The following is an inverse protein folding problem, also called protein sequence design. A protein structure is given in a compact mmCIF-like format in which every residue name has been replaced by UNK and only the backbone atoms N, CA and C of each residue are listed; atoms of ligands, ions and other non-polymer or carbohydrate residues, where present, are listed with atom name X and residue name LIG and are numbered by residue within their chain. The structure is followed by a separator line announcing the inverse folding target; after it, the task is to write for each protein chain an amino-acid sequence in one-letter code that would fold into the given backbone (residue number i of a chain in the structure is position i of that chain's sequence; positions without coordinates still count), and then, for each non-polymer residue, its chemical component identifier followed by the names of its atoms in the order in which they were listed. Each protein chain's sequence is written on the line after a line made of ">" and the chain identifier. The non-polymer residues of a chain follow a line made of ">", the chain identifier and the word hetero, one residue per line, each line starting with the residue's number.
data_IF_383305449279
#
_entry.id   IF_383305449279
#
_cell.length_a   1.000
_cell.length_b   1.000
_cell.length_c   1.000
_cell.angle_alpha   90.00
_cell.angle_beta   90.00
_cell.angle_gamma   90.00
#
_symmetry.space_group_name_H-M   'P 1'
#
loop_
_entity.id
_entity.type
_entity.pdbx_description
1 polymer ?
#
# COMPACT_ATOMS: atom_id res chain seq x y z
N UNK A 1 7.90 -18.05 -13.37
CA UNK A 1 6.85 -17.35 -13.43
C UNK A 1 6.03 -16.79 -12.24
N UNK A 2 5.42 -17.54 -11.67
CA UNK A 2 4.47 -17.88 -10.28
C UNK A 2 5.66 -17.04 -9.88
N UNK A 3 6.68 -17.53 -9.10
CA UNK A 3 7.43 -17.08 -7.86
C UNK A 3 8.11 -15.51 -8.17
N UNK A 4 8.25 -15.35 -9.85
CA UNK A 4 8.81 -13.48 -9.79
C UNK A 4 7.68 -13.01 -9.47
N UNK A 5 6.60 -13.13 -10.06
CA UNK A 5 5.13 -12.37 -9.80
C UNK A 5 4.71 -12.45 -8.05
N UNK A 6 4.94 -13.04 -7.63
CA UNK A 6 4.70 -13.06 -6.00
C UNK A 6 5.84 -12.07 -5.10
N UNK A 7 6.95 -12.70 -5.51
CA UNK A 7 7.80 -11.40 -5.00
C UNK A 7 7.96 -10.39 -5.51
N UNK A 8 7.58 -10.04 -6.72
CA UNK A 8 6.97 -8.73 -7.28
C UNK A 8 6.15 -7.86 -6.61
N UNK A 9 4.86 -8.34 -6.00
CA UNK A 9 3.97 -8.22 -5.22
C UNK A 9 4.26 -7.57 -4.16
N UNK A 10 5.07 -8.71 -3.28
CA UNK A 10 5.69 -8.12 -2.00
C UNK A 10 6.54 -7.25 -1.94
N UNK A 11 7.53 -7.06 -2.97
CA UNK A 11 8.12 -5.72 -2.77
C UNK A 11 7.05 -4.62 -3.11
N UNK A 12 5.99 -4.82 -4.29
CA UNK A 12 5.56 -3.21 -4.31
C UNK A 12 4.58 -3.19 -3.34
N UNK A 13 4.27 -4.06 -1.96
CA UNK A 13 3.63 -3.90 -1.09
C UNK A 13 4.61 -3.17 0.43
N UNK A 14 5.76 -3.68 -0.02
CA UNK A 14 6.59 -3.11 1.27
C UNK A 14 6.88 -1.73 0.61
N UNK A 15 7.02 -1.31 -0.44
CA UNK A 15 7.14 -0.07 -1.15
C UNK A 15 6.17 1.14 -0.61
N UNK A 16 4.88 0.51 -0.86
CA UNK A 16 3.70 1.15 -0.66
C UNK A 16 4.01 1.39 0.41
N UNK A 17 3.92 0.58 1.74
CA UNK A 17 3.79 1.21 3.19
C UNK A 17 5.31 1.56 3.55
N UNK A 18 6.21 2.00 2.67
CA UNK A 18 7.47 2.50 3.11
C UNK A 18 7.20 4.28 2.77
N UNK A 19 6.61 4.34 1.34
CA UNK A 19 6.00 5.62 1.07
C UNK A 19 5.03 6.16 1.98
N UNK A 20 4.35 5.46 2.25
CA UNK A 20 3.16 5.57 3.56
C UNK A 20 3.91 5.88 4.32
N UNK A 21 4.82 5.52 5.43
CA UNK A 21 4.98 6.35 6.07
C UNK A 21 5.98 7.45 6.18
N UNK A 22 6.49 7.84 5.17
CA UNK A 22 7.53 9.13 4.67
C UNK A 22 6.39 10.45 4.23
N UNK A 23 5.63 9.66 3.62
CA UNK A 23 4.41 10.90 3.83
C UNK A 23 3.53 11.27 4.75
N UNK A 24 3.38 10.43 5.55
CA UNK A 24 2.50 10.74 6.91
C UNK A 24 3.44 11.17 7.94
N UNK A 25 4.80 10.80 7.76
CA UNK A 25 6.01 11.59 8.84
C UNK A 25 6.22 12.89 8.71
N UNK A 26 6.47 13.20 6.78
CA UNK A 26 6.04 15.08 6.30
C UNK A 26 4.77 15.95 6.98
N UNK A 27 4.04 15.41 6.79
CA UNK A 27 2.26 15.73 7.12
C UNK A 27 1.97 15.88 8.85
N UNK A 28 2.22 14.78 9.55
CA UNK A 28 1.25 14.92 11.29
C UNK A 28 2.45 14.93 12.52
N UNK A 29 2.03 15.45 13.35
CA UNK A 29 2.93 15.38 14.19
C UNK A 29 3.06 13.88 15.87
N UNK A 30 3.71 13.42 15.54
CA UNK A 30 3.55 12.17 16.51
C UNK A 30 3.35 12.72 17.69
N UNK A 31 2.63 11.99 18.76
CA UNK A 31 2.24 11.79 19.81
C UNK A 31 3.65 11.85 20.42
N UNK A 32 3.83 13.06 21.60
CA UNK A 32 4.69 12.14 22.66
C UNK A 32 5.06 11.73 23.95
N UNK A 33 3.91 10.89 23.52
CA UNK A 33 3.48 10.44 25.21
C UNK A 33 3.86 8.99 25.84
N UNK A 34 4.98 8.15 24.97
CA UNK A 34 5.41 6.82 25.14
C UNK A 34 6.81 6.71 24.73
N UNK A 35 7.27 6.04 25.98
CA UNK A 35 8.65 5.26 26.14
C UNK A 35 8.47 4.18 25.17
N UNK A 36 9.03 3.80 24.04
CA UNK A 36 9.05 2.87 22.92
C UNK A 36 7.88 3.08 21.96
N UNK A 37 7.56 4.28 21.67
CA UNK A 37 6.44 4.57 20.46
C UNK A 37 7.01 4.29 18.86
N UNK A 38 8.45 4.57 18.91
CA UNK A 38 8.75 4.08 17.64
C UNK A 38 8.95 2.23 17.26
N UNK A 39 8.94 1.57 18.36
CA UNK A 39 8.97 0.45 18.32
C UNK A 39 7.53 -0.52 18.11
N UNK A 40 6.76 0.27 18.58
CA UNK A 40 4.90 0.18 18.39
C UNK A 40 4.75 0.44 17.31
N UNK A 41 5.39 1.71 16.60
CA UNK A 41 5.14 2.10 15.37
C UNK A 41 5.69 0.68 14.10
N UNK A 42 7.17 0.10 14.44
CA UNK A 42 7.84 -0.80 13.70
C UNK A 42 6.56 -1.93 14.07
N UNK A 43 6.07 -2.29 15.34
CA UNK A 43 5.21 -4.06 15.09
C UNK A 43 4.38 -3.27 14.24
N UNK A 44 3.61 -2.75 14.31
CA UNK A 44 2.31 -2.21 13.45
C UNK A 44 2.74 -2.61 12.52
N UNK A 45 3.34 -1.93 11.81
CA UNK A 45 3.60 -1.90 10.13
C UNK A 45 4.06 -3.31 10.04
N UNK A 46 5.10 -4.04 10.81
CA UNK A 46 5.13 -5.62 10.22
C UNK A 46 4.27 -6.76 10.45
N UNK A 47 2.89 -6.22 11.23
CA UNK A 47 1.53 -6.98 11.16
C UNK A 47 1.27 -6.73 10.34
N UNK A 48 0.90 -5.35 9.99
CA UNK A 48 0.29 -4.65 8.64
C UNK A 48 0.89 -5.36 7.11
N UNK A 49 2.13 -5.60 7.05
CA UNK A 49 3.10 -5.76 5.84
C UNK A 49 2.65 -7.91 5.47
N UNK A 50 2.75 -8.17 7.21
CA UNK A 50 2.87 -9.87 6.95
C UNK A 50 0.66 -10.15 6.36
N UNK A 51 0.21 -9.01 7.12
CA UNK A 51 -1.34 -9.49 6.92
C UNK A 51 -1.65 -9.13 5.23
N UNK A 52 -0.97 -7.86 4.66
CA UNK A 52 -0.87 -7.79 2.83
C UNK A 52 -0.38 -9.13 2.49
N UNK A 53 1.01 -9.51 2.61
CA UNK A 53 1.52 -10.56 2.11
C UNK A 53 0.73 -12.08 2.31
N UNK A 54 -0.43 -12.31 3.42
CA UNK A 54 -0.97 -13.30 3.40
C UNK A 54 -2.09 -13.09 2.21
N UNK A 55 -2.66 -12.03 2.73
CA UNK A 55 -3.97 -11.72 1.49
C UNK A 55 -3.50 -12.09 -0.39
N UNK A 56 -2.50 -11.60 -0.30
CA UNK A 56 -1.71 -11.79 -1.83
C UNK A 56 -1.28 -13.38 -1.75
N UNK A 57 -0.94 -14.05 -0.84
CA UNK A 57 -1.18 -15.26 -1.13
C UNK A 57 -2.42 -16.05 -1.43
N UNK A 58 -3.34 -15.86 -0.48
CA UNK A 58 -4.99 -15.96 -0.89
C UNK A 58 -5.11 -15.63 -2.52
N UNK A 59 -4.33 -14.96 -3.42
CA UNK A 59 -4.63 -14.25 -4.72
C UNK A 59 -5.95 -13.27 -4.30
N UNK A 60 -6.09 -12.98 -3.10
CA UNK A 60 -7.28 -11.96 -2.92
C UNK A 60 -7.19 -10.67 -4.08
N UNK A 61 -8.33 -9.93 -4.52
CA UNK A 61 -8.33 -8.70 -5.53
C UNK A 61 -8.00 -7.57 -4.98
N UNK A 62 -7.06 -7.16 -5.76
CA UNK A 62 -6.39 -5.66 -5.63
C UNK A 62 -7.15 -4.73 -4.85
N UNK A 63 -8.02 -4.49 -5.39
CA UNK A 63 -8.91 -3.56 -4.59
C UNK A 63 -9.58 -4.03 -3.02
N UNK A 64 -9.87 -5.02 -2.97
CA UNK A 64 -9.60 -5.42 -1.42
C UNK A 64 -8.62 -5.48 -0.28
N UNK A 65 -7.46 -5.50 -0.82
CA UNK A 65 -6.12 -5.76 -0.45
C UNK A 65 -5.81 -4.13 -0.02
N UNK A 66 -6.16 -2.96 -1.13
CA UNK A 66 -6.02 -1.65 -1.05
C UNK A 66 -6.88 -1.07 0.59
N UNK A 67 -8.28 -1.63 -0.12
CA UNK A 67 -9.55 -1.29 0.63
C UNK A 67 -8.70 -1.52 2.47
N UNK A 68 -8.23 -2.66 2.90
CA UNK A 68 -7.84 -2.98 3.93
C UNK A 68 -6.94 -2.37 4.42
N UNK A 69 -5.68 -2.02 3.66
CA UNK A 69 -4.65 -1.09 3.76
C UNK A 69 -5.04 0.27 4.10
N UNK A 70 -6.11 0.80 3.29
CA UNK A 70 -6.39 2.24 3.83
C UNK A 70 -6.95 2.14 5.35
N UNK A 71 -7.53 0.92 5.66
CA UNK A 71 -8.28 0.51 7.03
C UNK A 71 -7.52 0.83 8.26
N UNK A 72 -6.14 0.35 7.73
CA UNK A 72 -4.81 -0.02 8.33
C UNK A 72 -4.20 1.40 8.66
N UNK A 73 -4.17 2.11 7.22
CA UNK A 73 -3.75 3.11 7.68
C UNK A 73 -4.10 4.60 8.55
N UNK A 74 -5.52 4.17 8.25
CA UNK A 74 -6.51 5.25 9.04
C UNK A 74 -5.96 4.77 11.27
N UNK A 75 -6.26 3.22 10.95
CA UNK A 75 -5.79 3.15 12.17
C UNK A 75 -4.42 3.38 13.23
N UNK A 76 -3.40 3.29 11.81
CA UNK A 76 -2.40 3.75 12.93
C UNK A 76 -2.35 5.04 12.61
N UNK A 77 -2.74 6.08 11.85
CA UNK A 77 -3.02 7.62 11.91
C UNK A 77 -3.25 7.72 13.12
N UNK A 78 -4.51 7.45 13.81
CA UNK A 78 -5.11 7.66 14.47
C UNK A 78 -4.60 7.36 16.17
N UNK A 79 -3.78 6.15 16.10
CA UNK A 79 -3.15 5.70 17.10
C UNK A 79 -2.02 6.29 17.35
N UNK A 80 -1.45 6.96 16.71
CA UNK A 80 0.10 7.13 16.91
C UNK A 80 0.36 8.73 16.35
N UNK A 81 -0.65 9.49 15.75
CA UNK A 81 -0.18 10.85 15.63
C UNK A 81 -1.28 11.64 16.61
N UNK A 82 -1.03 13.06 16.67
CA UNK A 82 -1.55 13.91 17.68
C UNK A 82 -2.72 14.86 17.21
N UNK A 83 -2.51 15.00 15.81
CA UNK A 83 -3.31 16.04 15.76
C UNK A 83 -4.50 15.91 15.01
N UNK A 84 -6.21 16.96 14.57
CA UNK A 84 -7.53 16.93 14.29
C UNK A 84 -7.45 15.58 13.81
N UNK A 85 -8.50 14.80 14.10
CA UNK A 85 -9.33 13.77 13.82
C UNK A 85 -9.56 14.00 12.04
N UNK A 86 -9.91 15.09 11.73
CA UNK A 86 -10.10 15.33 10.49
C UNK A 86 -8.81 15.52 10.05
N UNK A 87 -7.37 15.93 9.97
CA UNK A 87 -6.46 15.84 9.17
C UNK A 87 -5.84 14.52 9.14
N UNK A 88 -5.86 14.01 10.05
CA UNK A 88 -5.31 12.63 10.51
C UNK A 88 -6.17 11.35 9.30
N UNK A 89 -8.02 11.78 9.42
CA UNK A 89 -8.74 11.03 8.34
C UNK A 89 -8.30 11.41 6.89
N UNK A 90 -7.67 12.74 6.65
CA UNK A 90 -8.40 13.12 5.55
C UNK A 90 -6.21 12.53 4.39
N UNK A 91 -5.51 13.06 5.76
CA UNK A 91 -3.81 11.89 4.95
C UNK A 91 -3.99 10.89 5.03
N UNK A 92 -4.62 9.63 5.66
CA UNK A 92 -4.75 8.80 5.25
C UNK A 92 -5.55 8.20 4.45
N UNK A 93 -6.35 8.53 3.94
CA UNK A 93 -7.37 8.64 2.55
C UNK A 93 -6.69 9.05 1.28
N UNK A 94 -6.40 9.97 1.50
CA UNK A 94 -5.20 10.48 0.30
C UNK A 94 -4.00 9.68 -0.47
N UNK A 95 -3.44 9.19 0.72
CA UNK A 95 -2.30 8.48 0.22
C UNK A 95 -3.01 6.91 -0.85
N UNK A 96 -3.92 6.80 -0.10
CA UNK A 96 -5.18 5.36 -0.51
C UNK A 96 -5.26 5.87 -2.07
N UNK A 97 -5.43 6.87 -2.24
CA UNK A 97 -6.22 7.54 -3.44
C UNK A 97 -4.88 7.88 -4.27
N UNK A 98 -4.02 8.19 -4.02
CA UNK A 98 -2.79 8.03 -4.78
C UNK A 98 -2.26 6.51 -4.87
N UNK A 99 -2.28 5.45 -4.14
CA UNK A 99 -2.02 4.57 -4.66
C UNK A 99 -2.74 3.67 -5.56
N UNK A 100 -4.13 4.08 -5.48
CA UNK A 100 -5.39 3.72 -6.60
C UNK A 100 -5.15 4.29 -7.97
N UNK A 101 -4.55 5.44 -8.03
CA UNK A 101 -3.92 6.81 -8.93
C UNK A 101 -3.21 5.56 -9.24
N UNK A 102 -1.79 5.28 -9.11
CA UNK A 102 -0.59 4.60 -9.50
C UNK A 102 -1.25 3.52 -10.01
N UNK A 103 -1.93 2.30 -9.14
CA UNK A 103 -2.54 1.37 -9.81
C UNK A 103 -2.86 1.23 -11.20
N UNK A 104 -3.59 2.25 -11.15
CA UNK A 104 -4.31 2.32 -12.57
C UNK A 104 -3.53 3.69 -14.04
N UNK A 105 -2.70 3.96 -13.45
CA UNK A 105 -1.55 4.36 -14.56
C UNK A 105 -0.88 3.04 -14.49
N UNK A 106 -0.20 2.16 -13.98
CA UNK A 106 0.49 0.95 -14.43
C UNK A 106 -0.52 0.02 -15.83
N UNK A 107 -1.63 0.09 -15.34
CA UNK A 107 -2.38 -0.55 -16.32
C UNK A 107 -2.60 0.24 -17.96
N UNK A 108 -2.56 1.69 -17.66
CA UNK A 108 -2.64 2.76 -18.77
C UNK A 108 -1.46 2.73 -19.56
N UNK A 109 -0.05 3.00 -18.94
CA UNK A 109 1.36 3.33 -19.85
C UNK A 109 1.48 2.20 -20.49
N UNK A 110 1.37 1.31 -20.48
CA UNK A 110 1.28 -0.10 -21.38
C UNK A 110 0.65 -0.46 -22.42
N UNK A 111 -0.70 0.08 -22.18
CA UNK A 111 -2.04 -0.43 -22.66
C UNK A 111 -1.63 0.65 -24.27
N UNK A 112 -1.44 2.11 -23.56
CA UNK A 112 -1.28 3.08 -24.88
C UNK A 112 0.18 3.31 -25.17
N UNK A 113 1.37 2.81 -24.95
CA UNK A 113 2.58 3.10 -25.44
C UNK A 113 2.93 2.09 -26.42
N UNK A 114 2.25 0.60 -25.90
CA UNK A 114 2.75 -0.70 -26.63
C UNK A 114 1.94 -1.48 -27.80
N UNK A 115 1.17 -0.48 -28.11
CA UNK A 115 0.06 -0.50 -29.14
C UNK A 115 0.41 -1.49 -30.44
N UNK A 116 1.04 -2.67 -30.30
CA UNK A 116 0.79 -3.49 -31.38
C UNK A 116 2.02 -4.92 -31.24
N UNK A 117 2.71 -5.19 -30.41
CA UNK A 117 3.62 -6.28 -30.51
C UNK A 117 3.39 -6.88 -29.16
N UNK A 118 2.86 -6.61 -27.54
CA UNK A 118 3.35 -7.02 -26.72
C UNK A 118 1.52 -7.90 -26.10
N UNK A 119 1.03 -7.91 -26.68
CA UNK A 119 -0.46 -8.84 -26.18
C UNK A 119 0.00 -9.91 -26.02
N UNK A 120 0.89 -10.59 -27.12
CA UNK A 120 1.28 -11.91 -26.48
C UNK A 120 2.28 -12.35 -26.02
N UNK A 121 3.12 -11.51 -25.34
CA UNK A 121 4.01 -11.59 -24.17
C UNK A 121 3.38 -11.24 -22.48
N UNK A 122 1.81 -10.62 -23.04
CA UNK A 122 1.20 -10.23 -22.07
C UNK A 122 0.18 -11.74 -21.66
N UNK A 123 0.25 -12.36 -22.67
CA UNK A 123 -0.87 -13.48 -22.52
C UNK A 123 -0.45 -14.15 -21.71
N UNK A 124 1.52 -14.10 -21.22
CA UNK A 124 1.40 -14.98 -20.27
C UNK A 124 1.22 -14.84 -19.39
N UNK A 125 0.23 -14.01 -19.32
CA UNK A 125 -0.42 -13.36 -17.45
C UNK A 125 -1.88 -13.35 -17.72
N UNK A 126 -2.41 -14.91 -18.76
CA UNK A 126 -3.61 -15.23 -18.71
C UNK A 126 -4.45 -15.78 -17.82
N UNK A 127 -4.01 -15.73 -16.35
CA UNK A 127 -4.88 -15.53 -14.89
C UNK A 127 -4.49 -14.16 -14.00
N UNK A 128 -5.63 -13.77 -14.84
CA UNK A 128 -7.07 -13.31 -13.35
C UNK A 128 -8.39 -13.45 -13.86
#
# INVERSE_FOLDING_TARGET
>A
MFIINSIWEYFINFMEQVLFIIFIHTKLHKKANFKNQSFLMLLFLTIQFIVLCFMNQEEISSYITLLLSCILDIIYVLTFYRDNIIFRLFWGIAYSIICLIAEQLTFFIPTTLYDSVSTKLLLGGELR
#
